data_IF_718234301077
#
_entry.id   IF_718234301077
#
_cell.length_a   1.000
_cell.length_b   1.000
_cell.length_c   1.000
_cell.angle_alpha   90.00
_cell.angle_beta   90.00
_cell.angle_gamma   90.00
#
_symmetry.space_group_name_H-M   'P 1'
#
loop_
_entity.id
_entity.type
_entity.pdbx_description
1 polymer ?
#
# COMPACT_ATOMS: atom_id res chain seq x y z
N UNK A 1 9.47 5.12 -34.27
CA UNK A 1 9.24 5.40 -33.99
C UNK A 1 8.89 5.82 -33.24
N UNK A 2 9.22 6.15 -33.54
CA UNK A 2 8.94 6.24 -32.76
C UNK A 2 8.08 6.63 -31.78
N UNK A 3 7.22 7.03 -31.19
CA UNK A 3 6.27 7.56 -30.47
C UNK A 3 6.77 8.00 -29.53
N UNK A 4 8.22 8.43 -29.35
CA UNK A 4 9.15 9.49 -28.44
C UNK A 4 10.73 10.03 -29.47
N UNK A 5 10.57 10.88 -29.41
CA UNK A 5 11.23 11.93 -29.70
C UNK A 5 12.97 10.96 -29.29
N UNK A 6 13.98 11.01 -30.56
CA UNK A 6 15.19 10.26 -29.56
C UNK A 6 15.32 11.44 -28.51
N UNK A 7 15.71 11.12 -27.60
CA UNK A 7 16.72 11.25 -26.49
C UNK A 7 15.84 11.69 -25.30
N UNK A 8 14.66 11.45 -25.60
CA UNK A 8 13.36 11.83 -24.55
C UNK A 8 12.87 10.66 -24.16
N UNK A 9 12.83 10.90 -22.46
CA UNK A 9 12.84 9.15 -21.79
C UNK A 9 11.37 8.99 -21.76
N UNK A 10 11.01 8.52 -20.97
CA UNK A 10 9.57 7.86 -21.00
C UNK A 10 9.32 8.71 -19.72
N UNK A 11 7.95 8.64 -19.59
CA UNK A 11 7.26 9.30 -18.60
C UNK A 11 6.07 8.63 -17.85
N UNK A 12 6.10 8.67 -16.86
CA UNK A 12 4.76 8.28 -15.55
C UNK A 12 3.63 8.51 -16.24
N UNK A 13 3.10 7.41 -16.91
CA UNK A 13 1.77 7.87 -17.51
C UNK A 13 0.71 6.51 -17.85
N UNK A 14 -0.53 7.09 -17.79
CA UNK A 14 -1.42 6.48 -18.46
C UNK A 14 -0.79 4.55 -19.00
N UNK A 15 -1.09 3.30 -18.45
CA UNK A 15 -0.52 2.16 -19.49
C UNK A 15 1.11 1.99 -19.73
N UNK A 16 1.79 2.85 -18.62
CA UNK A 16 2.93 2.75 -18.23
C UNK A 16 2.95 1.86 -17.21
N UNK A 17 4.32 0.84 -17.35
CA UNK A 17 4.58 0.10 -16.50
C UNK A 17 6.14 1.14 -15.68
N UNK A 18 5.96 1.09 -14.41
CA UNK A 18 7.03 1.99 -13.27
C UNK A 18 7.43 1.31 -12.50
N UNK A 19 9.07 1.18 -12.73
CA UNK A 19 9.41 0.58 -11.33
C UNK A 19 10.32 1.03 -10.87
N UNK A 20 10.38 0.64 -9.30
CA UNK A 20 10.66 1.81 -8.23
C UNK A 20 11.36 1.59 -7.12
N UNK A 21 12.55 1.75 -6.13
CA UNK A 21 12.19 1.67 -4.88
C UNK A 21 12.19 2.64 -4.59
N UNK A 22 11.99 2.49 -2.94
CA UNK A 22 10.55 3.37 -2.09
C UNK A 22 11.02 3.21 -0.57
N UNK A 23 10.88 4.04 0.12
CA UNK A 23 11.40 3.77 1.62
C UNK A 23 9.90 4.88 1.70
N UNK A 24 9.04 4.10 2.90
CA UNK A 24 7.69 4.44 3.78
C UNK A 24 8.28 4.78 5.05
N UNK A 25 8.21 5.82 5.53
CA UNK A 25 8.23 6.46 6.87
C UNK A 25 7.02 7.40 7.14
N UNK A 26 6.49 7.42 8.37
CA UNK A 26 5.67 8.12 9.08
C UNK A 26 6.41 9.22 9.55
N UNK A 27 5.15 10.43 10.25
CA UNK A 27 5.90 11.85 10.34
C UNK A 27 7.15 11.42 11.68
N UNK A 28 7.23 10.57 12.31
CA UNK A 28 8.15 10.73 13.62
C UNK A 28 9.38 9.75 12.17
N UNK A 29 9.67 9.93 11.38
CA UNK A 29 10.92 9.39 10.73
C UNK A 29 10.78 7.68 10.82
N UNK A 30 9.62 6.41 11.53
CA UNK A 30 9.77 5.40 11.25
C UNK A 30 9.67 4.92 10.55
N UNK A 31 10.42 3.85 9.84
CA UNK A 31 10.59 3.18 8.84
C UNK A 31 9.23 2.16 8.90
N UNK A 32 8.30 2.39 7.92
CA UNK A 32 7.46 1.31 7.70
C UNK A 32 6.95 0.31 7.24
N UNK A 33 7.82 0.48 5.83
CA UNK A 33 8.18 0.02 4.56
C UNK A 33 9.28 0.31 3.75
N UNK A 34 10.14 -0.66 3.18
CA UNK A 34 11.01 -0.27 2.04
C UNK A 34 11.32 -1.73 0.81
N UNK A 35 11.22 -1.02 0.22
CA UNK A 35 11.85 -2.15 -1.37
C UNK A 35 13.17 -1.90 -1.40
N UNK A 36 14.23 -1.57 -0.68
CA UNK A 36 15.38 -1.13 -1.06
C UNK A 36 16.11 -2.53 -0.85
N UNK A 37 15.80 -3.08 0.28
CA UNK A 37 16.57 -4.66 0.58
C UNK A 37 15.87 -5.19 -0.47
N UNK A 38 15.22 -5.19 -1.39
CA UNK A 38 14.12 -6.08 -2.18
C UNK A 38 14.35 -5.59 -3.83
N UNK A 39 13.45 -6.39 -4.48
CA UNK A 39 13.17 -6.32 -5.73
C UNK A 39 12.41 -5.11 -5.54
N UNK A 40 12.85 -4.32 -6.76
CA UNK A 40 11.99 -3.16 -7.18
C UNK A 40 10.71 -3.62 -7.21
N UNK A 41 9.56 -2.23 -6.79
CA UNK A 41 8.28 -2.25 -6.94
C UNK A 41 8.06 -2.19 -8.21
N UNK A 42 7.32 -3.04 -9.09
CA UNK A 42 6.59 -2.68 -10.37
C UNK A 42 5.01 -2.58 -10.29
N UNK A 43 4.84 -1.03 -11.32
CA UNK A 43 3.38 -1.12 -11.09
C UNK A 43 3.06 -0.51 -12.38
N UNK A 44 2.03 -0.64 -12.84
CA UNK A 44 0.79 -0.13 -13.95
C UNK A 44 0.16 0.80 -13.37
N UNK A 45 0.84 2.06 -14.16
CA UNK A 45 0.51 3.25 -13.87
C UNK A 45 -1.00 3.93 -14.50
N UNK A 46 -1.85 4.63 -13.40
CA UNK A 46 -2.82 5.07 -14.06
C UNK A 46 -4.38 3.72 -13.99
N UNK A 47 -4.09 2.61 -13.28
CA UNK A 47 -4.76 1.70 -12.88
C UNK A 47 -5.48 1.10 -11.16
N UNK A 48 -4.61 2.51 -10.84
CA UNK A 48 -4.92 2.24 -9.11
C UNK A 48 -3.93 1.31 -8.35
N UNK A 49 -3.11 0.76 -9.03
CA UNK A 49 -2.19 -0.21 -8.34
C UNK A 49 -1.12 -0.04 -7.15
N UNK A 50 -1.26 1.12 -7.04
CA UNK A 50 -0.40 2.11 -5.88
C UNK A 50 -1.55 2.88 -5.40
N UNK A 51 -1.25 3.74 -4.18
CA UNK A 51 -1.78 4.32 -3.47
C UNK A 51 -2.17 5.64 -4.29
N UNK A 52 -3.38 6.69 -4.16
CA UNK A 52 -3.66 7.67 -5.64
C UNK A 52 -2.57 8.49 -4.82
N UNK A 53 -2.44 8.92 -3.84
CA UNK A 53 -1.84 10.39 -3.60
C UNK A 53 -0.07 10.07 -4.67
N UNK A 54 0.43 8.98 -4.29
CA UNK A 54 1.60 8.00 -4.56
C UNK A 54 2.02 8.78 -6.08
N UNK A 55 0.62 7.89 -6.69
CA UNK A 55 0.23 7.58 -7.94
C UNK A 55 0.16 9.14 -9.21
N UNK A 56 -0.68 9.75 -8.39
CA UNK A 56 -0.81 11.42 -9.00
C UNK A 56 0.45 11.86 -8.79
N UNK A 57 1.47 11.74 -7.76
CA UNK A 57 2.58 12.62 -7.44
C UNK A 57 4.01 12.05 -8.44
N UNK A 58 3.52 10.68 -9.16
CA UNK A 58 4.78 10.56 -10.18
C UNK A 58 4.19 10.97 -11.23
N UNK A 59 3.13 11.03 -11.52
CA UNK A 59 2.38 11.31 -12.93
C UNK A 59 3.84 12.41 -13.82
N UNK A 60 4.37 11.86 -14.85
CA UNK A 60 5.37 12.52 -15.55
C UNK A 60 6.60 12.81 -15.41
N UNK A 61 6.75 11.65 -14.05
CA UNK A 61 8.50 11.67 -13.64
C UNK A 61 8.56 10.39 -15.10
N UNK A 62 10.06 10.70 -14.54
CA UNK A 62 11.31 10.15 -15.83
C UNK A 62 12.22 8.82 -14.98
N UNK A 63 12.75 8.04 -15.58
CA UNK A 63 13.49 7.05 -15.14
C UNK A 63 14.70 7.98 -14.47
N UNK A 64 14.78 7.80 -13.27
CA UNK A 64 16.74 8.44 -12.76
C UNK A 64 15.30 9.47 -11.58
N UNK A 65 14.42 9.74 -11.67
CA UNK A 65 13.47 10.17 -11.04
C UNK A 65 13.42 10.40 -9.75
N UNK A 66 14.42 11.20 -8.40
CA UNK A 66 14.05 10.74 -7.46
C UNK A 66 13.32 11.81 -6.83
N UNK A 67 12.10 11.58 -5.26
CA UNK A 67 11.27 12.44 -5.34
C UNK A 67 10.89 11.95 -4.10
N UNK A 68 10.50 12.97 -2.88
CA UNK A 68 9.56 12.80 -1.56
C UNK A 68 8.54 13.32 -1.80
N UNK A 69 7.55 12.56 -1.26
CA UNK A 69 6.15 12.73 -1.48
C UNK A 69 5.32 12.27 -0.08
N UNK A 70 5.23 13.58 0.67
CA UNK A 70 4.00 13.38 1.59
C UNK A 70 2.47 13.04 1.03
N UNK A 71 1.79 12.37 1.66
CA UNK A 71 0.27 11.30 1.03
C UNK A 71 -0.49 11.63 2.61
N UNK A 72 -1.54 12.67 2.27
CA UNK A 72 -2.70 12.58 3.28
C UNK A 72 -2.98 11.42 3.78
N UNK A 73 -3.78 11.12 4.91
CA UNK A 73 -4.39 10.23 4.91
C UNK A 73 -5.83 9.47 3.86
N UNK A 74 -6.54 10.80 3.13
CA UNK A 74 -7.20 10.63 2.45
C UNK A 74 -6.97 10.13 0.97
N UNK A 75 -5.78 10.25 0.93
CA UNK A 75 -4.97 10.17 -0.57
C UNK A 75 -4.09 8.52 -0.59
N UNK A 76 -4.34 8.23 1.34
CA UNK A 76 -3.32 7.02 1.06
C UNK A 76 -4.40 5.81 1.28
N UNK A 77 -4.02 5.34 2.69
CA UNK A 77 -5.36 4.46 3.18
C UNK A 77 -6.11 4.68 3.98
N UNK A 78 -6.23 6.19 4.08
CA UNK A 78 -7.94 6.65 4.67
C UNK A 78 -7.81 7.19 6.17
N UNK A 79 -8.81 7.90 6.10
CA UNK A 79 -8.54 8.60 7.93
C UNK A 79 -9.38 7.47 8.56
N UNK A 80 -8.86 7.49 9.98
CA UNK A 80 -8.99 6.20 10.82
C UNK A 80 -10.94 6.80 11.37
N UNK A 81 -11.50 5.64 11.23
CA UNK A 81 -12.62 5.33 11.69
C UNK A 81 -13.02 5.34 13.09
N UNK A 82 -13.84 5.79 14.05
CA UNK A 82 -13.65 5.65 15.04
C UNK A 82 -15.16 4.84 15.39
N UNK A 83 -15.93 4.32 14.34
CA UNK A 83 -16.80 3.41 14.12
C UNK A 83 -16.40 2.00 14.22
N UNK A 84 -14.65 1.60 13.87
CA UNK A 84 -14.06 0.82 13.77
C UNK A 84 -13.39 0.29 15.29
N UNK A 85 -13.57 0.89 15.97
CA UNK A 85 -12.81 0.83 17.24
C UNK A 85 -14.46 0.51 18.37
N UNK A 86 -14.01 -0.58 18.85
CA UNK A 86 -15.35 -1.22 19.48
C UNK A 86 -14.67 -1.97 20.42
N UNK A 87 -15.25 -2.13 21.85
CA UNK A 87 -15.14 -3.10 22.68
C UNK A 87 -16.11 -4.04 22.39
N UNK A 88 -15.03 -5.61 22.34
CA UNK A 88 -15.55 -6.81 23.00
C UNK A 88 -15.47 -8.02 24.04
N UNK A 89 -16.52 -8.67 24.33
CA UNK A 89 -16.04 -9.62 25.00
C UNK A 89 -15.37 -11.00 24.60
N UNK A 90 -14.40 -11.03 25.79
CA UNK A 90 -14.12 -12.74 25.47
C UNK A 90 -14.31 -13.89 25.44
N UNK A 91 -15.88 -13.93 25.91
CA UNK A 91 -16.93 -14.92 25.35
C UNK A 91 -17.11 -15.39 24.11
N UNK A 92 -17.03 -14.39 23.37
CA UNK A 92 -17.34 -13.83 21.81
C UNK A 92 -16.19 -14.73 20.84
N UNK A 93 -15.10 -15.00 21.62
CA UNK A 93 -13.88 -15.53 20.30
C UNK A 93 -13.32 -17.15 21.80
N UNK A 94 -13.27 -17.47 20.50
CA UNK A 94 -12.28 -19.37 21.02
C UNK A 94 -11.58 -19.19 22.26
N UNK A 95 -12.16 -20.34 23.36
CA UNK A 95 -11.19 -19.87 24.80
C UNK A 95 -10.23 -20.42 24.59
N UNK A 96 -9.58 -20.89 23.39
CA UNK A 96 -8.44 -20.80 23.47
C UNK A 96 -7.48 -20.11 23.00
N UNK A 97 -8.01 -19.41 22.04
CA UNK A 97 -7.44 -18.11 21.75
C UNK A 97 -7.07 -16.88 22.51
N UNK A 98 -5.30 -16.28 22.05
CA UNK A 98 -4.24 -15.94 22.93
C UNK A 98 -5.09 -14.39 22.73
N UNK A 99 -5.06 -13.85 23.73
CA UNK A 99 -5.31 -12.51 23.71
C UNK A 99 -3.88 -11.32 23.98
N UNK A 100 -3.58 -11.06 23.35
CA UNK A 100 -2.64 -9.91 23.77
C UNK A 100 -2.62 -8.70 22.82
N UNK A 101 -2.02 -7.47 23.84
CA UNK A 101 -1.56 -6.16 23.07
C UNK A 101 -1.06 -6.31 21.73
N UNK A 102 -1.26 -5.74 20.78
CA UNK A 102 -0.62 -5.79 19.42
C UNK A 102 -1.33 -6.64 18.70
N UNK A 103 -1.73 -7.85 19.13
CA UNK A 103 -1.96 -8.99 18.24
C UNK A 103 -3.04 -8.90 17.42
N UNK A 104 -3.28 -9.03 16.00
CA UNK A 104 -4.47 -8.83 15.38
C UNK A 104 -5.27 -10.84 15.27
N UNK A 105 -6.31 -10.03 15.60
CA UNK A 105 -7.66 -11.06 15.22
C UNK A 105 -8.40 -10.74 14.19
N UNK A 106 -9.15 -11.98 13.71
CA UNK A 106 -9.99 -12.09 12.52
C UNK A 106 -11.33 -12.48 12.95
N UNK A 107 -12.57 -11.95 12.03
CA UNK A 107 -13.64 -12.29 12.36
C UNK A 107 -14.50 -12.23 11.14
N UNK A 108 -15.44 -13.03 10.70
CA UNK A 108 -16.12 -13.17 9.75
C UNK A 108 -16.83 -12.19 9.60
N UNK A 109 -16.92 -11.27 8.56
CA UNK A 109 -17.95 -10.48 8.18
C UNK A 109 -18.86 -11.06 7.11
N UNK A 110 -19.66 -9.93 6.51
CA UNK A 110 -20.33 -9.66 5.47
C UNK A 110 -19.59 -9.80 3.64
N UNK A 111 -18.47 -8.98 3.84
CA UNK A 111 -18.04 -9.53 3.08
C UNK A 111 -16.42 -10.20 2.90
N UNK A 112 -16.09 -10.94 3.89
CA UNK A 112 -15.23 -11.93 4.23
C UNK A 112 -14.52 -11.50 5.38
N UNK A 113 -13.59 -12.20 5.80
CA UNK A 113 -12.63 -11.63 7.20
C UNK A 113 -12.05 -10.42 7.16
N UNK A 114 -12.61 -10.04 8.54
CA UNK A 114 -11.84 -9.01 8.98
C UNK A 114 -10.58 -8.30 9.57
N UNK A 115 -9.88 -8.42 9.70
CA UNK A 115 -8.65 -8.17 11.00
C UNK A 115 -9.18 -7.37 11.72
N UNK A 116 -8.86 -7.04 12.93
CA UNK A 116 -8.51 -6.57 13.52
C UNK A 116 -7.36 -6.29 14.87
N UNK A 117 -7.08 -5.47 14.99
CA UNK A 117 -5.90 -5.05 16.64
C UNK A 117 -6.09 -4.70 17.90
N UNK A 118 -5.58 -5.63 18.64
CA UNK A 118 -5.92 -5.68 19.98
C UNK A 118 -5.62 -4.07 20.47
N UNK A 119 -6.05 -2.92 20.77
CA UNK A 119 -5.67 -2.33 21.19
C UNK A 119 -5.64 -1.98 23.00
N UNK A 120 -6.37 -2.56 23.36
CA UNK A 120 -6.51 -2.67 24.88
C UNK A 120 -6.84 -4.08 25.30
N UNK A 121 -6.47 -4.59 26.73
CA UNK A 121 -7.30 -5.67 27.48
C UNK A 121 -8.00 -4.44 28.58
N UNK A 122 -9.23 -5.60 28.35
CA UNK A 122 -10.04 -5.38 29.56
C UNK A 122 -10.64 -6.29 30.46
N UNK A 123 -10.93 -6.24 31.36
CA UNK A 123 -11.51 -7.21 32.72
C UNK A 123 -12.35 -8.46 31.58
N UNK A 124 -13.01 -7.93 31.23
CA UNK A 124 -14.24 -8.57 30.42
C UNK A 124 -13.44 -9.00 28.57
N UNK A 125 -12.77 -8.39 28.07
CA UNK A 125 -12.74 -8.87 26.85
C UNK A 125 -11.40 -7.84 25.92
N UNK A 126 -11.82 -7.29 25.11
CA UNK A 126 -10.84 -6.34 24.79
C UNK A 126 -11.15 -4.84 23.77
N UNK A 127 -11.00 -4.36 23.54
CA UNK A 127 -10.73 -2.76 22.58
C UNK A 127 -9.96 -3.51 21.39
N UNK A 128 -10.91 -3.17 20.31
CA UNK A 128 -10.17 -4.07 19.24
C UNK A 128 -10.61 -2.76 18.00
N UNK A 129 -9.15 -2.59 17.46
CA UNK A 129 -9.70 -1.20 15.67
C UNK A 129 -9.18 -2.38 14.92
N UNK A 130 -10.21 -2.11 13.58
CA UNK A 130 -10.63 -2.77 12.48
C UNK A 130 -10.04 -2.17 11.66
N UNK A 131 -9.14 -0.75 11.98
CA UNK A 131 -8.67 0.16 10.87
C UNK A 131 -7.45 -0.27 10.70
N UNK A 132 -7.29 0.05 9.14
CA UNK A 132 -5.99 -0.33 8.56
C UNK A 132 -4.35 0.60 9.59
N UNK A 133 -3.50 -0.19 9.66
CA UNK A 133 -2.80 0.35 10.54
C UNK A 133 -2.38 1.17 9.72
N UNK A 134 -2.17 1.51 8.92
CA UNK A 134 -1.30 3.07 8.32
C UNK A 134 -2.64 4.04 8.27
N UNK A 135 -3.83 3.66 8.51
CA UNK A 135 -4.93 4.89 8.95
C UNK A 135 -4.85 6.25 9.64
N UNK A 136 -5.40 7.23 9.12
CA UNK A 136 -5.13 8.66 9.95
C UNK A 136 -3.88 8.59 9.85
N UNK A 137 -2.42 8.14 9.09
CA UNK A 137 -1.46 8.55 9.54
C UNK A 137 -0.89 9.49 7.79
N UNK A 138 -0.25 10.21 8.33
CA UNK A 138 0.19 10.86 6.88
C UNK A 138 1.74 10.45 5.95
N UNK A 139 1.76 9.68 5.12
CA UNK A 139 2.51 8.70 4.59
C UNK A 139 3.75 9.53 3.98
N UNK A 140 5.11 9.25 4.04
CA UNK A 140 6.31 9.66 3.36
C UNK A 140 7.09 9.06 2.64
N UNK A 141 7.03 9.32 0.92
CA UNK A 141 7.54 8.27 0.64
C UNK A 141 8.82 8.95 0.01
N UNK A 142 9.85 8.30 0.06
CA UNK A 142 11.21 8.42 -0.51
C UNK A 142 11.44 7.66 -1.81
N UNK A 143 11.52 7.98 -3.18
CA UNK A 143 11.17 7.09 -4.28
C UNK A 143 12.09 7.52 -5.58
N UNK A 144 12.49 6.12 -5.96
CA UNK A 144 13.61 6.52 -6.89
C UNK A 144 13.10 5.28 -8.14
N UNK A 145 12.78 6.14 -9.25
CA UNK A 145 12.25 6.00 -10.17
C UNK A 145 13.43 4.88 -11.05
N UNK A 146 13.50 3.65 -11.45
CA UNK A 146 14.34 3.18 -12.16
C UNK A 146 14.43 2.80 -13.54
N UNK A 147 12.60 2.28 -13.92
CA UNK A 147 12.96 2.20 -15.87
C UNK A 147 11.16 2.31 -15.61
N UNK A 148 10.97 2.86 -16.96
CA UNK A 148 9.81 3.38 -17.25
C UNK A 148 9.35 2.24 -18.29
N UNK A 149 8.52 1.55 -18.72
CA UNK A 149 8.37 1.06 -20.05
C UNK A 149 6.84 1.27 -20.30
N UNK A 150 6.05 0.54 -21.87
CA UNK A 150 5.07 0.51 -22.11
C UNK A 150 4.11 -1.03 -21.41
N UNK A 151 3.32 -0.87 -21.21
CA UNK A 151 2.95 -2.10 -20.72
C UNK A 151 2.51 -2.79 -21.79
N UNK A 152 2.44 -4.25 -21.93
CA UNK A 152 2.04 -5.24 -22.37
C UNK A 152 0.27 -5.52 -22.79
N UNK A 153 -0.30 -5.86 -23.78
CA UNK A 153 -1.25 -6.06 -23.95
C UNK A 153 -1.96 -6.48 -22.93
N UNK A 154 -1.09 -7.67 -22.44
CA UNK A 154 -1.81 -8.50 -21.21
C UNK A 154 -2.03 -7.73 -20.07
N UNK A 155 -1.14 -7.16 -19.21
CA UNK A 155 -1.16 -6.12 -18.84
C UNK A 155 -1.89 -5.17 -18.72
N UNK A 156 -2.38 -4.66 -19.79
CA UNK A 156 -3.58 -3.75 -19.59
C UNK A 156 -4.85 -4.40 -19.73
N UNK A 157 -4.69 -5.42 -20.18
CA UNK A 157 -6.48 -6.26 -20.18
C UNK A 157 -6.40 -6.82 -18.82
N UNK A 158 -5.51 -7.02 -17.84
CA UNK A 158 -5.44 -7.71 -16.65
C UNK A 158 -5.36 -6.21 -15.59
N UNK A 159 -4.81 -5.47 -15.90
CA UNK A 159 -5.18 -4.21 -15.42
C UNK A 159 -3.79 -4.04 -14.16
N UNK A 160 -2.33 -4.78 -14.21
CA UNK A 160 -1.40 -4.89 -13.27
C UNK A 160 -0.42 -5.47 -14.01
N UNK A 161 1.25 -5.61 -13.41
CA UNK A 161 2.11 -6.31 -14.40
C UNK A 161 2.66 -7.27 -13.76
N UNK A 162 2.88 -7.77 -14.84
CA UNK A 162 3.02 -9.31 -14.93
C UNK A 162 4.64 -9.46 -15.28
N UNK A 163 5.35 -10.66 -14.73
CA UNK A 163 6.58 -10.67 -14.55
C UNK A 163 7.50 -10.64 -13.36
N UNK A 164 8.57 -10.22 -13.52
CA UNK A 164 9.51 -10.21 -12.38
C UNK A 164 9.12 -9.21 -11.21
N UNK A 165 8.63 -8.77 -11.19
CA UNK A 165 8.02 -7.91 -9.93
C UNK A 165 6.58 -8.66 -9.35
N UNK A 166 6.30 -8.98 -10.12
CA UNK A 166 4.84 -9.99 -9.92
C UNK A 166 5.30 -11.34 -8.41
N UNK A 167 4.74 -11.35 -8.41
CA UNK A 167 5.63 -12.04 -7.58
C UNK A 167 4.14 -12.44 -7.63
N UNK A 168 4.31 -12.91 -7.90
CA UNK A 168 3.00 -13.14 -8.20
C UNK A 168 2.56 -13.91 -6.68
N UNK A 169 2.73 -14.51 -6.93
CA UNK A 169 2.40 -14.44 -6.49
C UNK A 169 1.69 -14.91 -5.75
N UNK A 170 1.15 -15.01 -5.60
CA UNK A 170 0.69 -14.27 -5.31
C UNK A 170 0.28 -14.98 -5.04
N UNK A 171 -0.62 -15.10 -5.37
CA UNK A 171 -1.03 -15.32 -4.91
C UNK A 171 -1.62 -15.30 -4.96
#
# INVERSE_FOLDING_TARGET
PDKFPEGSPMKAANGMVVAMHYTLTNDGGEVLDSSRDSEPLAYLHGHGNIIPGLEKALEGSVAGHKAKVAVTPTEGYGEKNAELVFETRRDQFPSDMTFALGERVYAEGPSGPISFTIMELTDTGAVLDGNHPLAGQTLHFDVEILEIRPASKEELTHGHVHGAGGHHHNH
#
